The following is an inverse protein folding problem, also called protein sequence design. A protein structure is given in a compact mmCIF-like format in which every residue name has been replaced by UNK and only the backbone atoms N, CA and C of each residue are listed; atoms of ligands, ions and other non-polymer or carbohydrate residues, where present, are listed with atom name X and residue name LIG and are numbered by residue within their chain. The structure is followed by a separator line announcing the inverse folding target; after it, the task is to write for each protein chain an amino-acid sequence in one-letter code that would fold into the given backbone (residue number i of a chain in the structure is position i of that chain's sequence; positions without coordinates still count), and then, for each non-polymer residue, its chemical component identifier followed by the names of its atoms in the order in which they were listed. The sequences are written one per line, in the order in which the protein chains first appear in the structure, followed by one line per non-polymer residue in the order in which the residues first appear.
data_IF_550560654287
#
_entry.id   IF_550560654287
#
_cell.length_a   1.000
_cell.length_b   1.000
_cell.length_c   1.000
_cell.angle_alpha   90.00
_cell.angle_beta   90.00
_cell.angle_gamma   90.00
#
_symmetry.space_group_name_H-M   'P 1'
#
loop_
_entity.id
_entity.type
_entity.pdbx_description
1 polymer ?
#
# COMPACT_ATOMS: atom_id res chain seq x y z
N UNK A 1 1.52 -1.07 34.03
CA UNK A 1 1.47 -0.14 32.39
C UNK A 1 2.84 0.46 32.46
N UNK A 2 3.64 -0.19 31.43
CA UNK A 2 4.86 0.14 31.00
C UNK A 2 4.20 1.77 30.36
N UNK A 3 4.83 3.02 30.24
CA UNK A 3 4.84 4.40 30.10
C UNK A 3 4.37 4.41 28.46
N UNK A 4 3.55 4.93 28.17
CA UNK A 4 2.97 5.13 26.50
C UNK A 4 4.26 5.48 25.78
N UNK A 5 5.04 6.44 26.18
CA UNK A 5 6.49 6.63 25.49
C UNK A 5 6.95 5.57 25.47
N UNK A 6 7.25 5.03 26.30
CA UNK A 6 8.11 3.60 26.44
C UNK A 6 7.65 2.69 25.38
N UNK A 7 6.01 2.42 25.44
CA UNK A 7 5.72 1.71 24.59
C UNK A 7 6.13 2.05 23.24
N UNK A 8 5.84 3.27 22.57
CA UNK A 8 5.98 3.83 21.57
C UNK A 8 7.45 3.53 20.97
N UNK A 9 8.95 3.59 21.72
CA UNK A 9 10.40 3.58 21.25
C UNK A 9 10.30 2.14 21.33
N UNK A 10 9.57 1.54 22.05
CA UNK A 10 10.50 0.11 21.95
C UNK A 10 9.63 -0.53 20.63
N UNK A 11 8.29 -0.60 20.36
CA UNK A 11 7.65 -0.83 18.93
C UNK A 11 8.52 -0.42 17.71
N UNK A 12 8.64 1.03 17.56
CA UNK A 12 9.67 1.81 16.99
C UNK A 12 11.17 0.77 16.54
N UNK A 13 11.55 0.69 17.48
CA UNK A 13 13.19 -0.29 17.65
C UNK A 13 12.95 -1.52 17.55
N UNK A 14 11.92 -2.40 17.68
CA UNK A 14 11.76 -3.54 17.16
C UNK A 14 11.23 -3.77 16.07
N UNK A 15 10.18 -3.11 15.16
CA UNK A 15 9.75 -2.82 14.15
C UNK A 15 10.88 -2.79 13.10
N UNK A 16 11.98 -1.48 13.37
CA UNK A 16 13.27 -1.09 12.50
C UNK A 16 14.45 -1.38 12.78
N UNK A 17 14.66 -2.50 14.18
CA UNK A 17 16.10 -2.12 14.41
C UNK A 17 16.69 -2.78 13.60
N UNK A 18 16.65 -3.43 12.20
CA UNK A 18 17.61 -3.50 11.33
C UNK A 18 17.80 -2.56 9.61
N UNK A 19 16.85 -2.13 9.67
CA UNK A 19 16.95 -0.86 8.86
C UNK A 19 17.54 0.12 9.42
N UNK A 20 17.27 0.42 10.73
CA UNK A 20 17.87 1.83 11.47
C UNK A 20 19.62 1.10 11.19
N UNK A 21 19.69 -0.04 11.28
CA UNK A 21 20.78 -0.30 11.27
C UNK A 21 21.77 0.05 10.32
N UNK A 22 21.14 -0.46 9.23
CA UNK A 22 21.65 -0.78 7.56
C UNK A 22 21.61 0.94 7.14
N UNK A 23 20.75 1.79 7.59
CA UNK A 23 20.95 2.93 6.67
C UNK A 23 20.23 4.06 8.10
N UNK A 24 21.19 4.23 9.07
CA UNK A 24 20.53 5.51 9.84
C UNK A 24 20.34 6.75 9.23
N UNK A 25 20.78 7.65 8.37
CA UNK A 25 20.78 8.48 7.61
C UNK A 25 19.67 8.49 6.91
N UNK A 26 19.02 7.88 6.10
CA UNK A 26 17.73 7.15 5.60
C UNK A 26 16.70 7.40 6.79
N UNK A 27 16.74 6.75 8.52
CA UNK A 27 15.50 6.63 9.22
C UNK A 27 15.70 8.08 9.91
N UNK A 28 16.89 8.88 10.41
CA UNK A 28 16.81 9.71 11.22
C UNK A 28 16.00 10.90 10.04
N UNK A 29 15.57 10.49 8.84
CA UNK A 29 15.00 11.40 7.49
C UNK A 29 13.87 11.06 7.57
N UNK A 30 13.26 9.55 7.91
CA UNK A 30 11.80 8.99 7.88
C UNK A 30 11.24 9.67 9.43
N UNK A 31 12.20 9.58 10.38
CA UNK A 31 11.75 9.92 11.65
C UNK A 31 11.37 11.74 12.22
N UNK A 32 12.09 12.59 10.86
CA UNK A 32 12.26 13.98 10.63
C UNK A 32 10.89 14.14 10.14
N UNK A 33 10.29 13.01 8.91
CA UNK A 33 9.10 13.61 8.32
C UNK A 33 7.51 12.84 9.22
N UNK A 34 7.97 11.69 9.91
CA UNK A 34 7.15 11.40 10.84
C UNK A 34 6.75 12.38 12.14
N UNK A 35 7.69 12.97 12.31
CA UNK A 35 7.91 14.20 13.32
C UNK A 35 7.56 15.77 12.87
N UNK A 36 6.79 15.76 11.56
CA UNK A 36 6.49 17.02 11.00
C UNK A 36 5.12 16.78 11.52
N UNK A 37 4.29 15.89 11.24
CA UNK A 37 2.68 15.51 11.57
C UNK A 37 1.87 14.83 12.32
N UNK A 38 0.91 14.73 13.05
CA UNK A 38 0.33 13.31 13.58
C UNK A 38 -0.10 12.58 12.43
N UNK A 39 -0.68 13.01 11.44
CA UNK A 39 -0.94 12.22 10.00
C UNK A 39 0.49 11.33 9.58
N UNK A 40 1.42 12.02 9.33
CA UNK A 40 2.74 11.61 9.17
C UNK A 40 3.00 10.75 9.77
N UNK A 41 3.27 10.85 10.83
CA UNK A 41 3.61 9.48 12.09
C UNK A 41 2.60 8.69 12.00
N UNK A 42 1.35 8.53 11.96
CA UNK A 42 0.31 7.16 11.56
C UNK A 42 0.76 6.36 10.89
N UNK A 43 0.64 6.83 9.46
CA UNK A 43 1.39 5.96 8.13
C UNK A 43 3.17 5.46 8.47
N UNK A 44 3.56 6.60 8.99
CA UNK A 44 5.01 6.39 9.13
C UNK A 44 5.32 5.34 10.92
N UNK A 45 4.00 4.43 11.30
CA UNK A 45 3.71 3.57 12.77
C UNK A 45 2.84 2.63 12.29
N UNK A 46 2.59 2.10 11.21
CA UNK A 46 1.83 1.23 11.05
C UNK A 46 2.12 0.10 12.34
N UNK A 47 3.36 -0.35 12.57
CA UNK A 47 3.18 -1.50 13.55
C UNK A 47 2.75 -0.86 14.65
N UNK A 48 2.74 0.08 15.53
CA UNK A 48 2.30 0.58 16.45
C UNK A 48 0.76 0.21 16.58
N UNK A 49 0.14 0.73 15.39
CA UNK A 49 -1.22 0.19 15.26
C UNK A 49 -1.74 -0.99 15.16
N UNK A 50 -0.74 -2.03 14.95
CA UNK A 50 -0.94 -3.56 14.55
C UNK A 50 -0.44 -3.34 16.63
N UNK A 51 0.34 -3.03 17.04
CA UNK A 51 0.62 -3.61 18.57
C UNK A 51 -0.68 -3.33 19.73
N UNK A 52 -1.09 -1.97 19.09
CA UNK A 52 -2.59 -2.03 20.04
C UNK A 52 -3.93 -2.75 19.69
N UNK A 53 -3.81 -2.98 18.11
CA UNK A 53 -5.17 -4.18 17.62
C UNK A 53 -4.31 -5.46 18.30
N UNK A 54 -3.76 -5.71 19.03
CA UNK A 54 -3.22 -7.15 19.33
C UNK A 54 -4.04 -7.07 20.79
N UNK A 55 -4.15 -5.84 21.41
CA UNK A 55 -4.97 -6.01 22.58
C UNK A 55 -6.28 -5.44 22.66
N UNK A 56 -6.85 -4.25 21.70
CA UNK A 56 -8.50 -4.52 21.19
C UNK A 56 -8.97 -5.12 21.39
N UNK A 57 -10.05 -5.38 21.74
CA UNK A 57 -10.95 -6.37 21.48
C UNK A 57 -11.58 -5.54 20.01
N UNK A 58 -12.61 -7.05 19.36
CA UNK A 58 -13.44 -7.06 18.15
C UNK A 58 -14.38 -8.23 17.91
N UNK A 59 -15.60 -7.20 18.56
CA UNK A 59 -16.69 -8.28 18.31
C UNK A 59 -17.31 -8.46 17.10
N UNK A 60 -16.91 -7.26 15.98
CA UNK A 60 -17.07 -7.90 14.64
C UNK A 60 -16.54 -8.16 13.69
N UNK A 61 -15.50 -9.93 14.29
CA UNK A 61 -14.69 -10.70 13.79
C UNK A 61 -15.21 -11.87 14.52
N UNK A 62 -14.97 -13.01 13.25
CA UNK A 62 -14.98 -14.34 14.03
C UNK A 62 -14.01 -15.28 13.58
N UNK A 63 -13.75 -16.62 13.11
CA UNK A 63 -12.52 -17.51 12.93
C UNK A 63 -12.68 -17.16 11.16
N UNK A 64 -13.65 -16.62 10.55
CA UNK A 64 -13.20 -16.46 9.43
C UNK A 64 -13.13 -15.02 8.91
N UNK A 65 -13.44 -13.87 9.20
CA UNK A 65 -13.38 -12.66 8.95
C UNK A 65 -11.96 -12.07 9.71
N UNK A 66 -11.69 -12.84 10.44
CA UNK A 66 -9.63 -12.85 11.13
C UNK A 66 -9.28 -12.87 10.69
N UNK A 67 -9.00 -13.45 9.02
CA UNK A 67 -8.58 -14.32 8.06
C UNK A 67 -8.65 -13.79 6.72
N UNK A 68 -9.45 -12.58 6.48
CA UNK A 68 -8.84 -12.47 5.32
C UNK A 68 -8.29 -11.50 4.47
N UNK A 69 -7.90 -11.16 3.32
CA UNK A 69 -6.73 -10.39 2.81
C UNK A 69 -7.27 -9.10 3.04
N UNK A 70 -5.97 -8.27 3.94
CA UNK A 70 -6.01 -6.94 3.87
C UNK A 70 -4.86 -6.00 3.25
N UNK A 71 -5.35 -4.87 3.06
CA UNK A 71 -4.47 -3.90 2.18
C UNK A 71 -2.87 -3.97 3.49
N UNK A 72 -3.53 -3.64 4.65
CA UNK A 72 -2.31 -4.04 6.01
C UNK A 72 -1.96 -2.19 6.22
N UNK A 73 -1.97 -1.33 5.43
CA UNK A 73 -1.87 0.42 5.65
C UNK A 73 -3.08 1.22 5.48
N UNK A 74 -4.15 0.48 5.51
CA UNK A 74 -5.30 1.77 4.66
C UNK A 74 -5.45 2.61 5.40
N UNK A 75 -5.32 4.01 4.68
CA UNK A 75 -5.23 5.12 4.62
C UNK A 75 -5.95 6.11 3.94
N UNK A 76 -6.48 7.69 4.04
CA UNK A 76 -6.90 8.14 3.27
C UNK A 76 -5.74 8.64 1.29
N UNK A 77 -4.41 8.32 1.71
CA UNK A 77 -3.64 8.46 0.67
C UNK A 77 -3.53 7.02 0.52
N UNK A 78 -4.10 5.73 0.53
CA UNK A 78 -3.87 4.62 -0.51
C UNK A 78 -4.47 4.24 -1.07
N UNK A 79 -5.05 5.35 -2.17
CA UNK A 79 -5.96 5.02 -3.24
C UNK A 79 -5.41 5.65 -4.26
N UNK A 80 -5.33 5.09 -5.23
CA UNK A 80 -4.84 6.01 -6.55
C UNK A 80 -5.59 4.74 -7.95
N UNK A 81 -5.14 5.14 -8.96
CA UNK A 81 -5.18 4.75 -10.61
C UNK A 81 -4.32 4.20 -10.59
N UNK A 82 -4.46 2.93 -11.35
CA UNK A 82 -3.48 2.30 -12.38
C UNK A 82 -4.49 1.59 -13.65
N UNK A 83 -3.79 1.27 -14.45
CA UNK A 83 -4.11 -0.12 -15.52
C UNK A 83 -4.09 -0.83 -15.29
N UNK A 84 -5.22 -1.38 -15.74
CA UNK A 84 -5.57 -3.17 -15.21
C UNK A 84 -4.94 -3.68 -16.50
N UNK A 85 -4.56 -5.09 -16.54
CA UNK A 85 -4.46 -6.08 -17.62
C UNK A 85 -5.21 -6.09 -18.72
N UNK A 86 -6.68 -6.30 -18.97
CA UNK A 86 -7.26 -5.26 -19.82
C UNK A 86 -7.02 -4.36 -20.73
N UNK A 87 -6.19 -3.15 -20.07
CA UNK A 87 -6.49 -1.98 -20.55
C UNK A 87 -7.16 -0.82 -19.90
N UNK A 88 -8.16 -1.43 -19.47
CA UNK A 88 -8.54 -0.39 -18.62
C UNK A 88 -8.09 0.98 -17.55
N UNK A 89 -8.04 1.91 -17.32
CA UNK A 89 -8.26 2.61 -16.36
C UNK A 89 -9.38 2.25 -15.12
N UNK A 90 -8.56 2.29 -13.76
CA UNK A 90 -9.51 1.95 -12.80
C UNK A 90 -8.98 2.43 -12.05
N UNK A 91 -9.32 3.29 -10.70
CA UNK A 91 -9.32 3.67 -9.24
C UNK A 91 -9.60 2.52 -8.16
N UNK A 92 -8.38 2.58 -7.68
CA UNK A 92 -8.43 1.08 -6.42
C UNK A 92 -7.73 1.99 -5.53
N UNK A 93 -7.60 0.93 -4.16
CA UNK A 93 -6.76 0.99 -3.38
C UNK A 93 -5.02 0.84 -3.78
N UNK A 94 -4.36 1.03 -3.64
CA UNK A 94 -2.71 0.72 -3.66
C UNK A 94 -1.84 0.49 -2.80
N UNK A 95 -0.48 0.10 -2.89
CA UNK A 95 0.63 -0.08 -2.13
C UNK A 95 -0.01 -0.95 -1.41
N UNK A 96 1.10 -2.61 -1.41
CA UNK A 96 0.86 -3.30 -0.84
C UNK A 96 1.94 -4.20 -0.23
N UNK A 97 2.62 -2.78 0.44
CA UNK A 97 3.93 -3.39 0.93
C UNK A 97 3.52 -4.65 2.19
N UNK A 98 2.30 -4.14 2.55
CA UNK A 98 1.56 -4.32 4.28
C UNK A 98 0.76 -5.27 4.17
N UNK A 99 0.40 -5.53 3.03
CA UNK A 99 -0.39 -6.63 2.56
C UNK A 99 -0.70 -7.78 3.56
N UNK A 100 -1.65 -8.50 4.15
CA UNK A 100 -1.43 -10.21 5.10
C UNK A 100 -3.07 -10.17 5.25
N UNK A 101 -2.89 -11.74 5.61
CA UNK A 101 -4.70 -11.65 6.05
C UNK A 101 -4.55 -11.88 7.90
N UNK A 102 -5.68 -11.26 7.36
CA UNK A 102 -6.21 -10.42 9.08
C UNK A 102 -7.89 -9.98 9.26
N UNK A 103 -7.84 -9.07 10.21
CA UNK A 103 -9.61 -8.73 10.20
C UNK A 103 -9.87 -7.66 9.33
N UNK A 104 -10.51 -7.52 8.59
CA UNK A 104 -11.17 -6.89 7.91
C UNK A 104 -11.44 -5.33 8.45
N UNK A 105 -11.84 -5.40 9.68
CA UNK A 105 -12.13 -4.57 10.53
C UNK A 105 -10.86 -3.50 10.90
N UNK A 106 -9.71 -4.37 10.61
CA UNK A 106 -8.18 -3.18 10.66
C UNK A 106 -8.25 -2.61 10.10
N UNK A 107 -7.96 -2.89 8.30
CA UNK A 107 -8.19 -1.75 7.14
C UNK A 107 -9.17 -0.74 7.88
N UNK A 108 -10.79 -0.92 7.86
CA UNK A 108 -11.25 0.26 8.19
C UNK A 108 -11.62 0.91 8.91
N UNK A 109 -10.95 0.65 10.36
CA UNK A 109 -10.50 1.08 11.38
C UNK A 109 -9.14 1.71 11.28
N UNK A 110 -8.68 1.64 10.50
CA UNK A 110 -6.95 2.36 9.95
C UNK A 110 -7.74 3.37 9.29
N UNK A 111 -8.52 3.18 8.13
CA UNK A 111 -8.97 4.13 7.33
C UNK A 111 -9.64 5.18 7.96
N UNK A 112 -10.28 4.53 8.72
CA UNK A 112 -11.12 5.77 9.44
C UNK A 112 -10.45 6.82 10.23
N UNK A 113 -9.41 6.01 11.44
CA UNK A 113 -8.41 6.98 11.88
C UNK A 113 -7.77 8.03 10.93
N UNK A 114 -7.27 7.37 10.14
CA UNK A 114 -6.62 8.35 9.01
C UNK A 114 -7.73 9.48 8.74
N UNK A 115 -8.80 8.98 8.24
CA UNK A 115 -9.84 10.24 8.30
C UNK A 115 -9.78 11.60 9.34
N UNK A 116 -10.42 10.91 10.55
CA UNK A 116 -10.14 11.45 11.80
C UNK A 116 -9.02 12.60 12.05
N UNK A 117 -8.17 12.54 11.66
CA UNK A 117 -6.21 12.82 11.22
C UNK A 117 -6.44 13.68 10.64
N UNK A 118 -7.12 13.71 9.05
CA UNK A 118 -6.89 14.69 8.43
C UNK A 118 -8.18 15.58 8.27
N UNK A 119 -9.30 14.90 9.24
CA UNK A 119 -10.59 16.47 8.77
C UNK A 119 -10.05 17.04 10.44
N UNK A 120 -9.09 16.58 10.80
CA UNK A 120 -8.72 17.65 12.18
C UNK A 120 -7.36 18.50 11.68
N UNK A 121 -6.69 17.81 10.99
CA UNK A 121 -5.56 18.80 9.94
C UNK A 121 -6.36 19.84 9.56
N UNK A 122 -7.60 19.47 8.93
CA UNK A 122 -8.08 20.38 7.86
C UNK A 122 -9.26 21.47 8.51
N UNK A 123 -8.98 21.34 10.13
CA UNK A 123 -9.83 21.57 11.14
C UNK A 123 -11.53 21.76 10.87
N UNK A 124 -11.96 20.45 10.69
CA UNK A 124 -13.26 20.37 10.07
C UNK A 124 -13.87 20.15 11.52
N UNK A 125 -14.82 20.42 12.58
CA UNK A 125 -15.31 19.86 13.08
C UNK A 125 -15.55 17.96 13.28
N UNK A 126 -15.82 17.53 14.87
CA UNK A 126 -16.39 16.23 14.99
C UNK A 126 -17.69 15.72 13.93
N UNK A 127 -18.58 16.68 14.16
CA UNK A 127 -19.30 15.88 13.23
C UNK A 127 -19.51 15.67 12.06
N UNK A 128 -18.36 16.61 11.28
CA UNK A 128 -18.36 16.52 10.06
C UNK A 128 -17.81 15.42 9.72
N UNK A 129 -16.36 15.45 10.63
CA UNK A 129 -15.67 14.36 10.40
C UNK A 129 -16.31 12.46 10.90
N UNK A 130 -16.94 13.22 11.47
CA UNK A 130 -18.08 11.80 11.97
C UNK A 130 -19.18 11.41 10.70
N UNK A 131 -19.81 12.81 10.00
CA UNK A 131 -20.71 12.44 8.92
C UNK A 131 -19.48 11.46 7.44
N UNK A 132 -18.47 11.82 7.38
CA UNK A 132 -17.47 11.70 6.61
C UNK A 132 -17.10 9.51 6.99
N UNK A 133 -17.17 9.53 7.79
CA UNK A 133 -16.64 8.25 8.63
C UNK A 133 -18.16 7.73 8.58
N UNK A 134 -19.29 7.91 8.46
CA UNK A 134 -20.63 7.21 8.87
C UNK A 134 -20.53 6.83 6.78
N UNK A 135 -20.58 8.05 6.20
CA UNK A 135 -20.16 7.64 4.62
C UNK A 135 -19.53 6.83 4.32
N UNK A 136 -18.43 6.54 4.42
CA UNK A 136 -17.32 5.49 4.17
C UNK A 136 -17.70 4.36 4.17
N UNK A 137 -18.36 4.19 5.62
CA UNK A 137 -18.58 2.83 6.16
C UNK A 137 -19.54 2.37 5.58
N UNK A 138 -20.72 3.23 5.43
CA UNK A 138 -22.28 2.69 5.09
C UNK A 138 -21.99 2.37 3.34
N UNK A 139 -20.75 3.11 2.70
CA UNK A 139 -21.04 2.49 1.22
C UNK A 139 -20.13 1.17 1.29
N UNK A 140 -19.25 1.17 2.19
CA UNK A 140 -18.63 -0.02 2.40
C UNK A 140 -19.67 -1.76 2.47
N UNK A 141 -20.38 -1.34 3.60
CA UNK A 141 -21.25 -2.55 3.87
C UNK A 141 -22.65 -2.51 2.56
N UNK A 142 -22.98 -1.62 1.84
CA UNK A 142 -23.80 -1.45 1.07
C UNK A 142 -22.95 -2.34 0.06
N UNK A 143 -22.19 -2.05 -0.45
CA UNK A 143 -20.83 -2.89 -1.72
C UNK A 143 -21.41 -4.25 -1.43
N UNK A 144 -20.60 -4.66 -0.09
CA UNK A 144 -20.63 -5.88 0.44
C UNK A 144 -21.70 -6.87 0.65
N UNK A 145 -22.79 -6.27 1.00
CA UNK A 145 -24.20 -6.60 0.62
C UNK A 145 -24.49 -6.92 -1.28
N UNK A 146 -24.16 -5.57 -1.68
CA UNK A 146 -24.01 -5.76 -3.45
C UNK A 146 -23.81 -7.28 -3.80
N UNK A 147 -22.56 -7.21 -3.20
CA UNK A 147 -21.59 -8.80 -3.64
C UNK A 147 -22.18 -10.19 -3.35
N UNK A 148 -22.85 -9.81 -2.28
CA UNK A 148 -23.82 -11.19 -1.11
C UNK A 148 -24.69 -11.17 -2.89
N UNK A 149 -25.53 -10.45 -3.22
CA UNK A 149 -27.06 -10.41 -3.45
C UNK A 149 -26.38 -10.86 -5.50
N UNK A 150 -25.49 -10.28 -5.79
CA UNK A 150 -24.49 -10.64 -7.24
C UNK A 150 -23.49 -10.62 -7.30
N UNK A 151 -22.80 -12.47 -6.92
CA UNK A 151 -21.87 -12.90 -7.15
C UNK A 151 -21.01 -12.34 -8.23
N UNK A 152 -21.49 -12.25 -9.87
CA UNK A 152 -20.88 -12.09 -10.62
C UNK A 152 -20.18 -10.81 -11.16
N UNK A 153 -20.85 -10.15 -10.03
CA UNK A 153 -20.44 -8.38 -10.38
C UNK A 153 -18.75 -8.47 -9.35
N UNK A 154 -18.46 -8.71 -8.60
CA UNK A 154 -16.73 -8.92 -8.38
C UNK A 154 -16.25 -8.44 -8.89
N UNK A 155 -16.35 -8.48 -10.50
CA UNK A 155 -15.64 -7.13 -11.64
C UNK A 155 -15.97 -5.75 -11.67
N UNK A 156 -16.31 -5.38 -9.96
CA UNK A 156 -16.58 -3.77 -9.96
C UNK A 156 -15.54 -3.11 -10.28
N UNK A 157 -15.58 -2.33 -10.84
CA UNK A 157 -14.38 -1.11 -10.74
C UNK A 157 -14.77 0.11 -10.96
N UNK A 158 -14.02 1.37 -10.05
CA UNK A 158 -13.96 2.22 -10.41
C UNK A 158 -13.55 3.42 -11.50
N UNK A 159 -13.99 3.26 -12.79
CA UNK A 159 -13.75 4.05 -14.12
C UNK A 159 -14.48 5.13 -14.34
N UNK A 160 -13.84 5.67 -15.44
CA UNK A 160 -14.43 7.05 -16.02
C UNK A 160 -15.88 7.16 -16.49
N UNK A 161 -16.51 5.96 -16.80
CA UNK A 161 -17.67 6.14 -17.11
C UNK A 161 -18.65 5.87 -15.47
N UNK A 162 -17.99 5.29 -14.18
CA UNK A 162 -18.97 4.75 -13.06
C UNK A 162 -18.60 5.70 -11.98
N UNK A 163 -17.43 6.77 -13.05
CA UNK A 163 -17.64 8.09 -11.52
C UNK A 163 -17.66 9.12 -11.64
N UNK A 164 -17.73 9.79 -10.95
CA UNK A 164 -18.22 11.75 -11.17
C UNK A 164 -17.07 12.60 -10.26
N UNK A 165 -16.94 13.88 -10.26
CA UNK A 165 -16.43 14.94 -9.33
C UNK A 165 -14.94 14.79 -9.09
N UNK A 166 -14.49 14.63 -7.98
CA UNK A 166 -12.74 14.91 -7.60
C UNK A 166 -12.28 13.51 -8.00
N UNK A 167 -12.61 12.03 -7.97
CA UNK A 167 -12.34 11.13 -8.09
C UNK A 167 -12.32 10.81 -10.09
N UNK A 168 -13.66 11.56 -10.68
CA UNK A 168 -13.02 11.07 -11.81
C UNK A 168 -12.45 12.23 -12.53
N UNK A 169 -12.07 13.28 -11.87
CA UNK A 169 -11.00 14.33 -12.48
C UNK A 169 -9.61 13.56 -12.48
N UNK A 170 -9.37 12.67 -11.59
CA UNK A 170 -7.72 11.63 -11.09
C UNK A 170 -8.08 10.80 -12.19
N UNK A 171 -8.78 10.20 -12.81
CA UNK A 171 -9.15 9.47 -14.16
C UNK A 171 -8.76 9.76 -15.21
N UNK A 172 -9.56 11.48 -15.21
CA UNK A 172 -9.23 11.98 -16.40
C UNK A 172 -7.63 12.55 -16.44
N UNK A 173 -6.59 12.96 -15.25
CA UNK A 173 -5.78 13.11 -15.20
C UNK A 173 -4.60 11.96 -15.42
N UNK A 174 -5.24 10.66 -14.80
CA UNK A 174 -4.28 9.63 -15.10
C UNK A 174 -4.05 9.44 -17.26
N UNK A 175 -5.54 9.17 -17.90
CA UNK A 175 -5.43 9.16 -19.19
C UNK A 175 -5.08 9.95 -19.64
N UNK A 176 -4.57 11.39 -19.09
CA UNK A 176 -3.21 12.11 -20.30
C UNK A 176 -1.96 11.64 -19.95
N UNK A 177 -1.79 11.01 -19.35
CA UNK A 177 -0.21 10.61 -18.99
C UNK A 177 -0.08 9.62 -19.79
N UNK A 178 1.33 9.47 -19.90
CA UNK A 178 1.75 8.80 -20.97
C UNK A 178 3.24 8.01 -20.90
N UNK A 179 3.23 6.71 -21.52
CA UNK A 179 4.65 6.09 -21.62
C UNK A 179 5.56 6.51 -22.41
N UNK A 180 5.33 7.94 -22.86
CA UNK A 180 6.53 8.40 -23.38
C UNK A 180 7.15 9.09 -22.37
N UNK A 181 6.02 10.22 -21.94
CA UNK A 181 6.35 10.86 -20.67
C UNK A 181 6.91 10.56 -19.65
N UNK A 182 6.80 9.28 -19.01
CA UNK A 182 7.46 8.88 -18.03
C UNK A 182 9.11 8.23 -18.42
N UNK A 183 8.67 7.75 -19.53
CA UNK A 183 10.49 7.64 -19.94
C UNK A 183 10.95 8.62 -20.16
N UNK A 184 10.73 9.89 -20.73
CA UNK A 184 11.49 11.09 -20.89
C UNK A 184 11.28 11.81 -19.40
N UNK A 185 10.69 11.45 -18.49
CA UNK A 185 11.19 11.43 -16.88
C UNK A 185 12.55 11.14 -16.71
N UNK A 186 12.22 9.74 -16.88
CA UNK A 186 13.27 9.07 -16.19
C UNK A 186 14.40 8.02 -16.81
N UNK A 187 14.67 8.57 -18.18
CA UNK A 187 15.44 8.22 -19.47
C UNK A 187 16.10 9.25 -20.17
N UNK A 188 16.83 8.71 -20.85
CA UNK A 188 17.73 10.06 -21.67
C UNK A 188 18.24 8.77 -22.62
N UNK A 189 18.77 9.26 -24.03
CA UNK A 189 18.58 8.56 -25.40
C UNK A 189 20.38 8.77 -25.34
N UNK A 190 21.56 7.77 -25.37
CA UNK A 190 23.17 7.56 -25.44
C UNK A 190 23.16 6.53 -26.60
N UNK A 191 24.26 7.03 -27.18
CA UNK A 191 24.72 6.04 -28.39
C UNK A 191 23.45 5.67 -28.80
N UNK A 192 22.37 5.89 -29.56
CA UNK A 192 21.16 5.19 -30.06
C UNK A 192 20.03 4.45 -29.29
N UNK A 193 21.04 4.31 -27.74
CA UNK A 193 19.95 3.52 -26.97
C UNK A 193 19.25 3.95 -25.39
N UNK A 194 18.24 3.83 -25.24
CA UNK A 194 17.93 4.32 -24.09
C UNK A 194 18.52 4.22 -22.71
N UNK A 195 18.66 4.90 -21.83
CA UNK A 195 19.61 4.85 -20.37
C UNK A 195 18.85 5.55 -19.02
N UNK A 196 19.32 5.01 -18.15
CA UNK A 196 18.42 5.99 -16.96
C UNK A 196 19.27 6.91 -17.14
N UNK A 197 18.18 8.75 -16.76
CA UNK A 197 19.53 9.64 -16.18
C UNK A 197 19.72 9.78 -15.03
N UNK A 198 21.16 9.51 -14.87
CA UNK A 198 21.52 10.03 -13.84
C UNK A 198 22.20 10.91 -12.65
N UNK A 199 21.31 12.27 -13.06
CA UNK A 199 21.17 13.08 -12.48
C UNK A 199 19.95 13.20 -11.89
N UNK A 200 19.42 12.46 -12.18
CA UNK A 200 17.94 12.63 -11.14
C UNK A 200 18.35 12.18 -9.42
N UNK A 201 17.34 12.58 -8.26
CA UNK A 201 17.86 12.56 -7.36
C UNK A 201 17.14 11.46 -7.07
N UNK A 202 18.08 10.79 -5.86
CA UNK A 202 18.35 9.10 -5.37
C UNK A 202 18.45 8.20 -6.78
N UNK A 203 18.91 8.56 -7.89
CA UNK A 203 19.13 7.80 -8.48
C UNK A 203 21.29 7.49 -8.54
N UNK A 204 21.46 6.37 -8.40
CA UNK A 204 23.41 6.14 -8.32
C UNK A 204 23.41 4.93 -8.77
N UNK A 205 24.99 5.31 -9.08
CA UNK A 205 25.45 3.85 -10.38
C UNK A 205 25.88 2.89 -9.21
N UNK A 206 25.41 1.45 -9.93
CA UNK A 206 25.76 0.29 -9.34
C UNK A 206 27.01 -0.32 -9.68
N UNK A 207 27.55 -1.10 -8.72
CA UNK A 207 28.82 -1.83 -9.03
C UNK A 207 29.09 -3.21 -9.68
N UNK A 208 29.82 -3.33 -10.29
CA UNK A 208 29.79 -4.29 -11.01
C UNK A 208 29.73 -6.03 -10.51
N UNK A 209 29.21 -6.28 -9.04
CA UNK A 209 29.23 -6.92 -8.14
C UNK A 209 27.33 -6.42 -8.17
N UNK A 210 26.87 -6.01 -7.71
CA UNK A 210 25.65 -5.42 -7.59
C UNK A 210 24.80 -5.54 -8.74
N UNK A 211 25.05 -4.96 -9.77
CA UNK A 211 24.98 -5.78 -11.35
C UNK A 211 24.36 -6.76 -11.44
N UNK A 212 25.28 -7.66 -11.43
CA UNK A 212 25.55 -8.81 -12.00
C UNK A 212 24.47 -9.18 -10.28
N UNK A 213 24.12 -9.49 -9.64
CA UNK A 213 23.46 -9.50 -8.76
C UNK A 213 21.78 -9.09 -9.23
N UNK A 214 21.92 -8.08 -9.40
CA UNK A 214 20.19 -7.78 -9.87
C UNK A 214 19.80 -8.05 -11.20
N UNK A 215 21.12 -8.39 -11.97
CA UNK A 215 20.80 -9.60 -13.46
C UNK A 215 20.47 -10.82 -13.06
N UNK A 216 20.92 -11.36 -11.98
CA UNK A 216 20.85 -12.66 -11.88
C UNK A 216 19.29 -12.82 -11.11
N UNK A 217 18.90 -11.99 -10.15
CA UNK A 217 17.83 -11.87 -9.37
C UNK A 217 16.37 -11.33 -10.68
N UNK A 218 16.70 -10.07 -11.53
CA UNK A 218 15.73 -10.42 -12.41
C UNK A 218 15.38 -11.71 -13.51
N UNK A 219 16.42 -12.34 -13.96
CA UNK A 219 16.46 -13.82 -14.38
C UNK A 219 15.25 -14.31 -13.77
N UNK A 220 15.95 -14.89 -12.44
CA UNK A 220 14.79 -15.37 -11.56
C UNK A 220 13.05 -14.94 -11.62
N UNK A 221 13.18 -13.62 -11.48
CA UNK A 221 11.72 -13.12 -11.23
C UNK A 221 10.89 -13.47 -12.34
N UNK A 222 11.40 -13.46 -14.03
CA UNK A 222 10.36 -13.85 -14.86
C UNK A 222 10.06 -15.46 -14.60
N UNK A 223 10.59 -16.48 -14.05
CA UNK A 223 9.92 -17.57 -13.68
C UNK A 223 8.66 -17.55 -12.57
N UNK A 224 8.13 -15.94 -12.00
CA UNK A 224 7.11 -15.72 -10.94
C UNK A 224 6.14 -15.01 -11.28
N UNK A 225 6.44 -14.69 -13.19
CA UNK A 225 4.99 -13.89 -13.95
C UNK A 225 4.38 -14.87 -13.97
N UNK A 226 2.89 -14.80 -13.80
CA UNK A 226 2.05 -16.28 -14.31
C UNK A 226 2.43 -16.32 -15.84
N UNK A 227 1.75 -17.58 -16.15
CA UNK A 227 2.81 -17.95 -17.51
C UNK A 227 1.54 -17.29 -18.51
N UNK A 228 0.12 -17.57 -18.13
CA UNK A 228 -0.98 -16.28 -18.64
C UNK A 228 -0.56 -15.01 -19.21
N UNK A 229 0.23 -14.39 -19.08
CA UNK A 229 0.78 -12.87 -18.49
C UNK A 229 2.44 -12.93 -18.29
N UNK A 230 3.02 -13.88 -19.22
CA UNK A 230 4.62 -13.21 -19.77
C UNK A 230 4.82 -13.20 -21.05
N UNK A 231 5.23 -12.33 -21.31
CA UNK A 231 5.72 -11.23 -22.52
C UNK A 231 6.48 -12.31 -23.17
N UNK A 232 6.33 -12.22 -25.18
CA UNK A 232 7.52 -13.03 -25.08
C UNK A 232 8.66 -12.70 -25.10
N UNK A 233 10.19 -13.95 -25.22
CA UNK A 233 11.34 -13.51 -25.03
C UNK A 233 11.97 -12.45 -25.38
N UNK A 234 11.70 -11.33 -26.48
CA UNK A 234 11.98 -10.29 -27.17
C UNK A 234 11.66 -9.11 -26.03
N UNK A 235 10.69 -8.92 -25.12
CA UNK A 235 10.07 -8.28 -24.03
C UNK A 235 10.80 -8.91 -23.46
N UNK A 236 11.67 -8.20 -22.04
CA UNK A 236 12.98 -8.31 -20.83
C UNK A 236 14.21 -7.92 -21.11
N UNK A 237 14.24 -7.60 -22.37
CA UNK A 237 16.11 -7.42 -22.65
C UNK A 237 16.28 -6.32 -22.09
N UNK A 238 17.13 -6.44 -21.10
CA UNK A 238 17.46 -5.60 -19.83
C UNK A 238 18.47 -4.64 -20.66
N UNK A 239 18.22 -3.33 -20.99
CA UNK A 239 19.09 -2.07 -21.37
C UNK A 239 19.97 -1.49 -20.28
N UNK A 240 19.25 -1.08 -19.74
CA UNK A 240 19.86 -0.50 -18.44
C UNK A 240 19.39 -0.53 -16.77
N UNK A 241 20.21 -0.49 -15.69
CA UNK A 241 20.36 -0.85 -14.55
C UNK A 241 20.86 0.21 -13.60
N UNK A 242 19.60 1.01 -12.55
CA UNK A 242 20.01 1.97 -11.63
C UNK A 242 19.70 1.28 -10.21
N UNK A 243 20.64 1.86 -8.98
CA UNK A 243 20.29 2.22 -7.69
C UNK A 243 19.43 3.16 -7.08
N UNK A 244 17.93 2.98 -6.54
CA UNK A 244 17.45 3.67 -5.82
C UNK A 244 17.52 4.41 -4.66
N UNK A 245 17.69 5.36 -4.37
CA UNK A 245 17.58 5.86 -2.61
C UNK A 245 16.58 7.20 -2.26
N UNK A 246 16.08 6.99 -1.06
CA UNK A 246 15.01 8.08 -0.48
C UNK A 246 13.77 8.20 -1.14
N UNK A 247 13.32 6.66 -1.05
CA UNK A 247 12.47 6.64 -0.98
C UNK A 247 10.89 7.02 0.34
N UNK A 248 10.12 7.15 0.06
CA UNK A 248 8.80 7.41 1.05
C UNK A 248 8.95 6.86 2.91
N UNK A 249 8.41 7.14 3.41
CA UNK A 249 8.35 7.21 5.12
C UNK A 249 8.03 4.95 4.81
N UNK A 250 7.64 4.81 4.04
CA UNK A 250 7.68 3.11 4.71
C UNK A 250 8.65 2.31 4.20
N UNK A 251 9.97 3.06 3.30
CA UNK A 251 10.84 2.46 2.43
C UNK A 251 12.40 2.86 2.93
N UNK A 252 12.48 3.79 3.69
CA UNK A 252 13.89 4.25 4.48
C UNK A 252 14.63 2.79 4.94
N UNK A 253 15.88 2.86 4.33
CA UNK A 253 16.72 1.43 4.72
C UNK A 253 16.74 0.55 3.93
N UNK A 254 15.62 0.05 3.00
CA UNK A 254 15.23 -0.91 2.23
C UNK A 254 15.98 -0.48 0.67
N UNK A 255 16.74 -1.61 0.32
CA UNK A 255 17.23 -1.19 -1.44
C UNK A 255 15.95 -1.71 -2.18
N UNK A 256 16.36 -0.58 -3.13
CA UNK A 256 15.97 -0.62 -4.33
C UNK A 256 16.07 -0.05 -5.90
N UNK A 257 15.97 -1.16 -7.03
CA UNK A 257 17.10 -0.68 -8.21
C UNK A 257 15.47 -0.25 -9.29
N UNK A 258 15.67 0.79 -10.24
CA UNK A 258 15.01 0.38 -11.29
C UNK A 258 15.85 -0.58 -12.61
N UNK A 259 14.63 -1.21 -13.41
CA UNK A 259 15.57 -1.96 -14.46
C UNK A 259 15.04 -1.50 -15.38
N UNK A 260 15.25 -1.21 -15.97
CA UNK A 260 14.68 -0.72 -17.81
C UNK A 260 14.51 -1.97 -18.94
N UNK A 261 13.66 -2.31 -19.26
CA UNK A 261 13.93 -3.23 -20.38
C UNK A 261 12.89 -3.15 -21.56
N UNK A 262 13.45 -3.74 -22.84
CA UNK A 262 12.91 -3.38 -24.06
C UNK A 262 11.57 -4.07 -23.80
N UNK A 263 10.67 -2.90 -24.53
CA UNK A 263 9.17 -3.01 -25.03
C UNK A 263 8.92 -4.46 -25.73
N UNK A 264 7.24 -4.51 -25.67
CA UNK A 264 6.57 -4.97 -27.04
C UNK A 264 7.49 -5.41 -28.27
N UNK A 265 8.12 -3.91 -28.79
CA UNK A 265 9.03 -3.84 -29.92
C UNK A 265 10.17 -3.18 -29.80
N UNK A 266 10.84 -3.00 -31.00
CA UNK A 266 11.83 -2.14 -30.83
C UNK A 266 12.08 -0.72 -30.49
N UNK A 267 10.81 -0.37 -30.76
CA UNK A 267 10.45 1.35 -30.78
C UNK A 267 10.67 1.75 -29.34
N UNK A 268 12.04 2.72 -29.19
CA UNK A 268 12.20 3.16 -27.60
C UNK A 268 11.58 3.94 -26.80
N UNK A 269 10.26 4.07 -27.20
CA UNK A 269 8.73 4.70 -26.66
C UNK A 269 7.87 3.96 -25.94
N UNK A 270 8.15 2.27 -26.03
CA UNK A 270 7.34 1.24 -25.84
C UNK A 270 8.68 0.23 -24.54
N UNK A 271 9.41 0.81 -24.32
CA UNK A 271 10.18 0.96 -23.46
C UNK A 271 9.66 0.11 -21.74
N UNK A 272 9.75 -0.28 -21.16
CA UNK A 272 9.46 -0.70 -19.25
C UNK A 272 10.39 0.02 -18.52
N UNK A 273 9.89 0.35 -17.66
CA UNK A 273 10.42 1.05 -16.32
C UNK A 273 9.97 0.02 -15.42
N UNK A 274 10.97 -0.97 -14.73
CA UNK A 274 10.07 -1.87 -13.61
C UNK A 274 11.02 -1.46 -12.49
N UNK A 275 10.07 -1.68 -11.41
CA UNK A 275 10.48 -1.32 -9.88
C UNK A 275 11.00 -2.28 -9.11
N UNK A 276 12.58 -3.12 -8.64
CA UNK A 276 12.68 -4.39 -7.99
C UNK A 276 12.93 -3.71 -6.66
N UNK A 277 11.91 -3.55 -5.59
CA UNK A 277 12.02 -3.03 -4.59
C UNK A 277 12.21 -4.43 -3.19
N UNK A 278 13.07 -3.98 -2.63
CA UNK A 278 13.09 -5.27 -1.05
C UNK A 278 11.73 -4.64 -0.38
N UNK A 279 11.40 -6.00 -0.20
CA UNK A 279 10.12 -6.06 0.55
C UNK A 279 9.91 -6.07 1.71
N UNK A 280 9.12 -4.85 2.39
CA UNK A 280 9.20 -5.17 4.11
C UNK A 280 8.83 -6.03 4.53
N UNK A 281 9.02 -6.58 6.03
CA UNK A 281 8.21 -7.02 6.94
C UNK A 281 6.62 -6.40 7.26
N UNK A 282 5.80 -7.02 6.87
CA UNK A 282 4.19 -6.55 7.32
C UNK A 282 4.18 -6.13 8.79
N UNK A 283 3.25 -5.06 9.07
CA UNK A 283 3.21 -4.99 10.19
C UNK A 283 2.13 -5.75 11.20
N UNK A 284 0.84 -6.39 9.86
CA UNK A 284 0.10 -7.40 10.83
C UNK A 284 0.74 -8.36 10.99
N UNK A 285 1.58 -9.03 10.38
CA UNK A 285 2.31 -10.18 10.67
C UNK A 285 2.82 -10.26 12.08
N UNK A 286 3.30 -8.77 12.68
CA UNK A 286 3.96 -9.27 13.92
C UNK A 286 2.18 -9.46 15.04
N UNK A 287 1.56 -9.19 15.12
CA UNK A 287 0.49 -10.09 15.64
C UNK A 287 -0.20 -11.10 14.87
N UNK A 288 -0.18 -11.10 14.09
CA UNK A 288 -0.97 -12.61 13.07
C UNK A 288 -0.03 -14.06 13.94
N UNK A 289 -0.88 -14.97 15.06
CA UNK A 289 -0.02 -16.26 14.97
C UNK A 289 -0.41 -17.03 14.49
N UNK A 290 -1.25 -17.25 13.37
CA UNK A 290 -1.50 -18.24 12.82
C UNK A 290 0.11 -18.73 11.87
N UNK A 291 0.52 -19.86 12.26
CA UNK A 291 1.74 -20.31 11.33
C UNK A 291 1.31 -20.59 9.90
N UNK A 292 0.19 -21.35 9.69
CA UNK A 292 -0.30 -21.49 8.17
C UNK A 292 -0.05 -20.09 7.42
N UNK A 293 -0.29 -19.04 7.71
CA UNK A 293 -0.31 -17.62 6.67
C UNK A 293 1.27 -17.69 6.45
N UNK A 294 1.91 -17.88 7.75
CA UNK A 294 3.57 -17.27 8.14
C UNK A 294 4.42 -18.22 6.67
N UNK A 295 4.06 -19.47 7.30
CA UNK A 295 5.05 -20.92 6.42
C UNK A 295 4.05 -21.01 5.02
N UNK A 296 2.65 -20.26 4.88
CA UNK A 296 2.46 -20.56 2.73
C UNK A 296 3.57 -19.87 2.38
N UNK A 297 3.82 -18.31 2.98
CA UNK A 297 5.13 -17.30 2.18
C UNK A 297 6.58 -17.47 2.02
N UNK A 298 7.50 -18.07 1.21
CA UNK A 298 8.67 -18.16 1.07
C UNK A 298 9.62 -17.18 1.76
N UNK A 299 8.86 -16.05 1.31
CA UNK A 299 9.67 -14.96 1.41
C UNK A 299 8.65 -13.61 1.53
N UNK A 300 9.10 -12.51 2.15
CA UNK A 300 8.22 -11.44 1.99
C UNK A 300 8.38 -10.58 0.65
N UNK A 301 9.14 -11.11 -0.33
CA UNK A 301 9.09 -10.68 -1.84
C UNK A 301 7.45 -11.27 -2.20
N UNK A 302 7.84 -12.68 -2.31
CA UNK A 302 6.39 -13.62 -2.53
C UNK A 302 5.43 -12.82 -1.58
N UNK A 303 4.99 -13.14 -0.63
CA UNK A 303 3.74 -12.37 0.38
C UNK A 303 3.53 -11.28 -0.39
N UNK A 304 3.88 -9.83 -0.50
CA UNK A 304 3.19 -8.99 -1.37
C UNK A 304 3.07 -9.14 -2.48
N UNK A 305 3.68 -10.08 -3.72
CA UNK A 305 2.92 -10.42 -5.19
C UNK A 305 1.75 -11.32 -5.06
N UNK A 306 2.23 -12.41 -4.06
CA UNK A 306 0.39 -13.14 -3.75
C UNK A 306 -0.75 -12.31 -2.76
N UNK A 307 0.13 -11.45 -2.09
CA UNK A 307 -0.92 -10.27 -1.51
C UNK A 307 -2.11 -9.52 -2.48
N UNK A 308 -0.66 -9.00 -3.06
CA UNK A 308 -1.28 -8.41 -4.32
C UNK A 308 -2.34 -8.92 -5.48
N UNK A 309 -1.98 -9.43 -5.61
CA UNK A 309 -2.78 -10.18 -6.38
C UNK A 309 -3.92 -10.95 -6.05
N UNK A 310 -3.94 -11.32 -5.15
CA UNK A 310 -5.22 -11.65 -3.88
C UNK A 310 -6.25 -10.32 -3.92
N UNK A 311 -5.94 -9.51 -3.68
CA UNK A 311 -6.84 -7.88 -3.15
C UNK A 311 -6.75 -7.51 -4.75
N UNK A 312 -6.10 -7.41 -6.37
CA UNK A 312 -6.78 -6.85 -7.28
C UNK A 312 -7.45 -8.09 -7.99
N UNK A 313 -8.50 -7.77 -8.71
CA UNK A 313 -8.89 -8.48 -9.71
C UNK A 313 -8.30 -8.82 -11.30
N UNK A 314 -7.29 -7.53 -11.33
CA UNK A 314 -6.25 -7.41 -12.59
C UNK A 314 -4.90 -6.76 -12.22
N UNK A 315 -4.82 -7.31 -11.53
CA UNK A 315 -3.29 -6.88 -11.04
C UNK A 315 -2.39 -6.65 -12.26
N UNK A 316 -1.37 -5.74 -12.41
CA UNK A 316 -0.27 -5.70 -13.22
C UNK A 316 -0.10 -7.13 -13.56
N UNK A 317 0.72 -6.79 -15.29
CA UNK A 317 1.04 -8.26 -15.84
C UNK A 317 2.82 -8.19 -15.19
N UNK A 318 3.31 -7.37 -14.96
CA UNK A 318 4.65 -7.54 -14.58
C UNK A 318 4.72 -7.61 -13.08
N UNK A 319 3.79 -7.63 -12.05
CA UNK A 319 3.66 -7.97 -10.83
C UNK A 319 4.68 -9.63 -10.73
N UNK A 320 5.55 -9.44 -10.08
CA UNK A 320 5.93 -10.61 -9.69
C UNK A 320 7.43 -10.65 -8.54
N UNK A 321 8.00 -11.75 -7.97
CA UNK A 321 8.90 -11.31 -6.79
C UNK A 321 10.29 -12.07 -7.37
N UNK A 322 11.90 -12.14 -6.55
CA UNK A 322 12.53 -12.23 -6.64
C UNK A 322 13.24 -12.40 -5.61
N UNK A 323 14.17 -13.02 -5.56
CA UNK A 323 15.42 -13.08 -3.76
C UNK A 323 16.40 -12.46 -4.41
N UNK A 324 17.15 -11.82 -3.46
CA UNK A 324 18.76 -11.19 -3.64
C UNK A 324 19.57 -12.05 -2.20
N UNK A 325 20.52 -13.08 -2.30
CA UNK A 325 20.89 -13.03 -1.18
C UNK A 325 19.69 -13.38 0.23
N UNK A 326 18.82 -14.47 -0.20
CA UNK A 326 18.41 -14.19 0.87
C UNK A 326 17.14 -13.81 1.20
N UNK A 327 16.92 -12.89 0.82
CA UNK A 327 16.32 -11.38 0.80
C UNK A 327 15.31 -11.22 0.02
N UNK A 328 13.91 -11.23 0.05
CA UNK A 328 12.56 -11.34 -1.09
C UNK A 328 12.54 -9.70 -1.49
N UNK A 329 12.42 -9.72 -2.36
CA UNK A 329 11.94 -8.53 -3.20
C UNK A 329 10.79 -8.92 -4.52
N UNK A 330 9.92 -7.53 -4.18
CA UNK A 330 8.81 -7.16 -5.56
C UNK A 330 9.62 -6.43 -6.43
N UNK A 331 8.81 -7.02 -7.83
CA UNK A 331 9.39 -6.53 -9.00
C UNK A 331 7.89 -6.13 -9.92
N UNK A 332 7.51 -4.92 -10.06
CA UNK A 332 6.47 -4.48 -10.67
C UNK A 332 6.82 -3.15 -11.62
N UNK A 333 5.57 -3.07 -12.55
CA UNK A 333 5.99 -1.96 -13.03
C UNK A 333 5.96 -0.50 -12.71
N UNK A 334 6.16 0.42 -12.87
CA UNK A 334 6.69 1.68 -12.86
C UNK A 334 5.76 2.09 -13.56
N UNK A 335 4.63 2.06 -13.20
CA UNK A 335 2.88 2.46 -14.44
C UNK A 335 3.22 4.38 -14.40
N UNK A 336 3.10 4.51 -15.77
CA UNK A 336 2.80 6.03 -16.35
C UNK A 336 1.49 6.60 -15.93
N UNK A 337 0.26 5.76 -15.35
CA UNK A 337 -0.99 5.69 -15.16
C UNK A 337 -1.12 5.62 -13.54
N UNK A 338 -0.16 6.08 -13.21
CA UNK A 338 -0.29 6.11 -11.69
C UNK A 338 -0.93 7.51 -11.16
N UNK A 339 -1.87 7.89 -10.55
CA UNK A 339 -1.95 8.91 -10.27
C UNK A 339 -2.68 8.76 -8.70
N UNK A 340 -2.63 9.19 -7.92
CA UNK A 340 -2.78 9.41 -6.28
C UNK A 340 -4.29 10.31 -6.12
N UNK A 341 -5.09 10.68 -5.54
CA UNK A 341 -6.05 11.12 -4.74
C UNK A 341 -5.31 12.45 -3.66
N UNK A 342 -5.24 13.57 -4.35
CA UNK A 342 -5.12 14.97 -3.84
C UNK A 342 -5.62 15.17 -2.89
N UNK A 343 -5.36 15.04 -1.86
CA UNK A 343 -6.52 15.49 -0.52
C UNK A 343 -6.59 16.97 -0.20
N UNK A 344 -5.41 17.65 -0.70
CA UNK A 344 -5.26 18.69 -0.11
C UNK A 344 -5.80 19.81 -1.15
N UNK A 345 -6.22 19.45 -2.31
CA UNK A 345 -7.64 19.65 -3.02
C UNK A 345 -8.91 20.01 -2.69
N UNK A 346 -9.33 18.53 -1.74
CA UNK A 346 -10.69 18.06 -0.91
C UNK A 346 -10.39 19.13 0.51
N UNK A 347 -10.81 20.18 0.16
CA UNK A 347 -11.28 21.25 1.49
C UNK A 347 -12.73 20.73 2.07
N UNK A 348 -13.99 20.79 1.56
CA UNK A 348 -14.77 20.84 1.63
C UNK A 348 -15.62 19.59 2.11
N UNK A 349 -16.90 19.45 3.32
CA UNK A 349 -17.04 18.28 3.54
C UNK A 349 -18.15 17.79 2.61
N UNK A 350 -18.73 18.56 1.82
CA UNK A 350 -19.64 18.33 0.55
C UNK A 350 -19.07 17.79 -0.47
N UNK A 351 -17.23 18.04 -0.76
CA UNK A 351 -16.48 17.57 -1.46
C UNK A 351 -16.10 16.13 -1.66
N UNK A 352 -15.64 16.01 -0.03
CA UNK A 352 -15.24 14.89 0.23
C UNK A 352 -16.25 13.84 0.48
N UNK A 353 -17.21 14.36 0.82
CA UNK A 353 -18.62 13.00 0.50
C UNK A 353 -18.56 11.82 -0.34
N UNK A 354 -18.75 12.45 -1.57
CA UNK A 354 -18.98 11.37 -3.27
C UNK A 354 -17.58 10.59 -3.16
N UNK A 355 -16.85 11.57 -2.79
CA UNK A 355 -15.26 10.63 -2.85
C UNK A 355 -15.08 9.35 -1.56
N UNK A 356 -15.57 9.35 -0.29
CA UNK A 356 -15.52 8.45 0.57
C UNK A 356 -16.94 7.69 -0.06
N UNK A 357 -17.69 7.94 -0.55
CA UNK A 357 -18.43 6.88 -0.95
C UNK A 357 -17.77 5.89 -2.01
N UNK A 358 -16.90 6.34 -2.95
CA UNK A 358 -16.08 5.76 -3.58
C UNK A 358 -15.07 5.08 -2.97
N UNK A 359 -13.98 5.35 -2.01
CA UNK A 359 -13.27 4.86 -0.95
C UNK A 359 -13.75 3.18 -0.64
N UNK A 360 -15.20 3.76 0.28
CA UNK A 360 -15.80 2.61 0.59
C UNK A 360 -16.01 1.72 0.01
N UNK A 361 -16.78 1.81 -1.27
CA UNK A 361 -16.92 0.52 -2.50
C UNK A 361 -16.06 -0.09 -2.72
N UNK A 362 -14.09 0.46 -3.26
CA UNK A 362 -12.99 0.08 -3.28
C UNK A 362 -12.63 -0.68 -1.92
N UNK A 363 -12.77 -1.00 -0.91
CA UNK A 363 -12.54 -0.71 -0.59
C UNK A 363 -13.28 -2.37 0.32
N UNK A 364 -14.60 -2.35 -0.03
CA UNK A 364 -15.37 -3.86 -0.36
C UNK A 364 -14.98 -4.23 -1.10
N UNK A 365 -14.88 -4.09 -2.56
CA UNK A 365 -14.42 -4.76 -3.37
C UNK A 365 -13.13 -5.08 -3.13
N UNK A 366 -12.17 -4.81 -2.46
CA UNK A 366 -10.41 -5.37 -2.17
C UNK A 366 -10.96 -6.46 -1.07
N UNK A 367 -11.88 -6.11 -0.46
CA UNK A 367 -12.02 -7.34 0.64
C UNK A 367 -12.81 -8.57 -0.03
N UNK A 368 -13.63 -8.65 -0.48
CA UNK A 368 -14.67 -9.11 -1.14
C UNK A 368 -14.49 -10.13 -2.59
N UNK A 369 -12.86 -9.28 -3.26
CA UNK A 369 -12.64 -9.63 -4.43
C UNK A 369 -11.65 -11.56 -4.02
N UNK A 370 -12.33 -12.33 -5.21
CA UNK A 370 -11.37 -13.45 -5.55
C UNK A 370 -10.90 -13.69 -6.87
N UNK A 371 -9.48 -13.15 -7.19
CA UNK A 371 -8.81 -13.06 -8.11
C UNK A 371 -9.04 -14.91 -8.88
N UNK A 372 -9.52 -15.39 -9.77
CA UNK A 372 -9.28 -16.57 -10.17
C UNK A 372 -7.53 -16.78 -10.47
N UNK A 373 -6.86 -16.04 -10.55
CA UNK A 373 -5.67 -15.82 -11.54
C UNK A 373 -4.92 -16.26 -9.69
N UNK A 374 -4.99 -15.63 -8.60
CA UNK A 374 -4.59 -15.95 -7.57
C UNK A 374 -4.64 -17.40 -7.10
N UNK A 375 -3.57 -17.69 -7.65
CA UNK A 375 -3.25 -19.78 -7.29
C UNK A 375 -3.21 -19.89 -5.32
N UNK A 376 -3.90 -18.82 -4.53
CA UNK A 376 -4.22 -18.82 -3.22
C UNK A 376 -4.77 -19.31 -2.75
N UNK A 377 -4.91 -20.39 -1.38
CA UNK A 377 -5.51 -21.42 -0.95
C UNK A 377 -5.99 -21.39 0.82
N UNK A 378 -5.62 -19.60 1.16
CA UNK A 378 -5.33 -19.36 2.35
C UNK A 378 -6.97 -18.84 2.74
N UNK A 379 -7.37 -18.39 1.64
CA UNK A 379 -8.91 -17.67 2.10
C UNK A 379 -9.97 -18.91 0.88
N UNK A 380 -10.51 -19.62 1.36
CA UNK A 380 -11.28 -20.81 0.49
C UNK A 380 -13.07 -20.54 1.04
N UNK A 381 -13.09 -19.42 1.30
CA UNK A 381 -15.22 -19.12 1.49
C UNK A 381 -14.81 -17.84 1.19
N UNK A 382 -16.14 -17.24 0.86
CA UNK A 382 -16.84 -16.44 0.28
C UNK A 382 -16.56 -15.14 1.08
N UNK A 383 -15.77 -13.80 1.07
CA UNK A 383 -15.09 -13.56 1.70
C UNK A 383 -16.51 -12.51 1.98
N UNK A 384 -17.23 -11.81 1.11
CA UNK A 384 -18.60 -11.39 1.00
C UNK A 384 -19.61 -11.76 2.27
N UNK A 385 -20.18 -12.63 2.41
CA UNK A 385 -20.39 -13.71 2.97
C UNK A 385 -20.53 -13.93 4.51
N UNK A 386 -18.99 -14.05 4.40
CA UNK A 386 -18.50 -13.95 5.74
C UNK A 386 -18.86 -12.20 6.89
N UNK A 387 -18.24 -11.35 5.74
CA UNK A 387 -18.37 -10.37 6.43
C UNK A 387 -19.70 -9.57 6.83
N UNK A 388 -20.64 -9.68 5.64
CA UNK A 388 -22.31 -9.34 5.61
C UNK A 388 -22.76 -10.34 7.04
N UNK A 389 -22.60 -11.45 7.34
CA UNK A 389 -23.24 -12.28 8.43
C UNK A 389 -22.59 -11.50 9.73
N UNK A 390 -21.24 -11.06 9.64
CA UNK A 390 -20.56 -10.93 11.27
C UNK A 390 -21.47 -9.24 11.56
N UNK A 391 -21.44 -8.74 10.66
CA UNK A 391 -21.96 -7.25 10.64
C UNK A 391 -23.54 -7.28 11.08
N UNK A 392 -24.31 -8.43 9.93
CA UNK A 392 -25.93 -9.06 9.85
C UNK A 392 -26.82 -7.35 9.71
N UNK A 393 -27.59 -7.33 10.42
CA UNK A 393 -28.77 -6.05 10.81
C UNK A 393 -28.11 -5.19 11.42
N UNK A 394 -26.90 -5.48 12.24
CA UNK A 394 -26.43 -4.33 13.00
C UNK A 394 -25.44 -3.50 12.24
N UNK A 395 -25.98 -2.82 11.48
CA UNK A 395 -25.10 -1.59 10.59
C UNK A 395 -24.67 -0.76 11.31
N UNK A 396 -25.55 -0.42 11.75
CA UNK A 396 -25.57 1.15 12.82
C UNK A 396 -24.68 1.24 13.87
N UNK A 397 -24.95 0.15 14.47
CA UNK A 397 -23.77 -0.05 15.51
C UNK A 397 -22.47 -0.39 14.97
N UNK A 398 -22.45 -1.47 14.23
CA UNK A 398 -20.77 -1.48 13.42
C UNK A 398 -20.23 -0.08 12.77
N UNK A 399 -21.35 0.52 12.57
CA UNK A 399 -20.77 1.99 12.00
C UNK A 399 -20.21 2.80 13.30
N UNK A 400 -21.21 3.10 14.07
CA UNK A 400 -21.01 3.57 15.59
C UNK A 400 -19.66 3.05 16.15
N UNK A 401 -19.22 1.89 15.97
CA UNK A 401 -18.30 1.33 17.04
C UNK A 401 -16.84 1.52 16.20
N UNK A 402 -17.13 1.80 14.74
CA UNK A 402 -15.82 2.34 13.68
C UNK A 402 -15.84 4.12 13.88
N UNK A 403 -16.62 4.42 13.44
CA UNK A 403 -16.84 6.43 14.20
C UNK A 403 -16.02 6.17 15.52
N UNK A 404 -16.63 5.68 16.55
CA UNK A 404 -15.78 5.81 17.93
C UNK A 404 -14.62 5.74 18.03
N UNK A 405 -14.03 4.32 17.50
CA UNK A 405 -13.11 4.31 17.30
C UNK A 405 -11.30 4.72 16.98
N UNK A 406 -12.21 5.62 15.62
CA UNK A 406 -11.38 6.17 14.72
C UNK A 406 -11.15 7.79 15.37
N UNK A 407 -12.05 8.25 16.10
CA UNK A 407 -12.12 9.68 16.66
C UNK A 407 -11.31 9.68 17.86
N UNK A 408 -11.35 8.23 18.46
CA UNK A 408 -10.38 7.58 19.81
C UNK A 408 -9.27 7.51 19.54
N UNK A 409 -8.33 7.38 18.32
CA UNK A 409 -7.48 6.23 17.99
C UNK A 409 -6.92 7.66 17.36
N UNK A 410 -7.37 8.62 16.69
CA UNK A 410 -7.18 9.87 16.25
C UNK A 410 -6.69 11.03 17.63
N UNK A 411 -7.08 11.30 18.46
CA UNK A 411 -7.25 11.37 19.67
C UNK A 411 -5.98 10.87 20.25
N UNK A 412 -5.51 9.73 20.41
CA UNK A 412 -4.52 8.64 20.90
C UNK A 412 -3.21 9.41 20.17
N UNK A 413 -3.62 9.62 18.71
CA UNK A 413 -2.33 9.04 17.73
C UNK A 413 -1.47 10.20 18.08
N UNK A 414 -2.39 11.44 17.94
CA UNK A 414 -1.83 12.65 18.19
C UNK A 414 -1.12 13.52 19.65
N UNK A 415 -1.24 12.13 20.38
CA UNK A 415 -0.42 12.66 21.70
C UNK A 415 0.49 10.94 21.28
N UNK A 416 0.79 10.84 20.68
CA UNK A 416 1.93 9.39 20.74
C UNK A 416 2.65 10.53 19.83
N UNK A 417 2.31 10.92 18.32
CA UNK A 417 3.46 12.11 17.85
C UNK A 417 3.99 12.48 18.77
N UNK A 418 3.40 13.53 19.71
CA UNK A 418 3.96 14.50 20.74
C UNK A 418 5.25 13.52 21.62
N UNK A 419 4.69 12.42 22.28
CA UNK A 419 5.84 11.65 22.77
C UNK A 419 6.20 11.16 22.14
N UNK A 420 6.30 11.12 20.85
CA UNK A 420 7.38 10.35 19.58
C UNK A 420 8.31 11.10 19.70
N UNK A 421 8.10 12.66 19.29
CA UNK A 421 9.21 13.86 19.11
C UNK A 421 9.71 14.36 20.20
N UNK A 422 8.52 14.05 21.22
CA UNK A 422 10.17 14.18 22.69
C UNK A 422 11.02 13.22 22.71
N UNK A 423 10.51 11.77 22.40
CA UNK A 423 11.89 10.48 22.52
C UNK A 423 12.40 10.48 21.41
N UNK A 424 11.90 11.31 20.22
CA UNK A 424 13.43 11.58 19.36
C UNK A 424 14.62 12.78 19.42
N UNK A 425 13.41 13.94 19.62
CA UNK A 425 14.54 15.05 20.39
C UNK A 425 15.71 14.42 21.72
N UNK A 426 15.19 13.71 22.33
CA UNK A 426 15.92 13.45 23.64
C UNK A 426 16.79 11.99 23.80
N UNK A 427 16.84 11.60 22.32
CA UNK A 427 17.71 10.77 21.41
C UNK A 427 17.40 8.80 22.51
N UNK A 428 16.35 8.78 23.20
CA UNK A 428 15.67 7.66 23.53
C UNK A 428 15.24 6.82 22.15
N UNK A 429 15.21 7.06 21.31
CA UNK A 429 15.18 6.23 19.97
C UNK A 429 17.10 5.53 19.84
N UNK A 430 17.17 4.23 19.78
CA UNK A 430 18.47 3.95 19.72
C UNK A 430 18.82 3.82 18.33
N UNK A 431 20.29 3.90 18.24
CA UNK A 431 20.64 4.18 16.60
C UNK A 431 20.64 5.25 15.30
N UNK A 432 19.24 5.96 15.96
CA UNK A 432 18.78 7.12 15.03
C UNK A 432 18.83 8.49 15.78
N UNK A 433 19.14 9.44 15.76
CA UNK A 433 19.64 10.23 16.88
C UNK A 433 19.03 11.59 15.51
N UNK A 434 18.70 12.25 16.46
CA UNK A 434 17.37 13.75 15.59
C UNK A 434 18.77 14.79 14.83
N UNK A 435 20.25 14.53 15.42
CA UNK A 435 21.50 15.16 14.80
C UNK A 435 22.05 14.10 13.60
N UNK A 436 22.46 14.63 13.47
CA UNK A 436 23.52 13.57 12.33
C UNK A 436 24.87 13.30 13.45
#
# INVERSE_FOLDING_TARGET
MTDRGDRIVSVLEEAFAGLMAADPAAFRHKFRKMAAEPFTFYRGSACLFYADMAELPDEWIDERTSRIWIQGDLHAQNFGTYMDSEGTLVFDVNDFDEAYLGAFTWDLRRFAASMALLGWRKALPDSAITELIRTYVAAYVAQVRTFVEHPDDELFSLRLDSTEGALHRVLQRARLATRIGLLDDKTTIVDYERRFRRDREGTHELSSDVLESVARAFASYLDTIPTGKRASSRTYAVKDVVGRSGFGIGSAGLHAYNILVEGRSQALENDVVLSMKQANIAAPSRIVADTRIREYFTDHGHRTAVSQRALQAHADPWLGHTEIDGVGYVVAELSPYEADLDWSDLTEPADMLPVLGYLGRATAKMHCVADSDSSQTLVDFQCEEAIAGVIGDREEAFTDAIVEFALDYARQTREDHRLFVDAFRDGRIKGVGSTA
#
